data_IF_322224997943
#
_entry.id   IF_322224997943
#
_cell.length_a   1.000
_cell.length_b   1.000
_cell.length_c   1.000
_cell.angle_alpha   90.00
_cell.angle_beta   90.00
_cell.angle_gamma   90.00
#
_symmetry.space_group_name_H-M   'P 1'
#
loop_
_entity.id
_entity.type
_entity.pdbx_description
1 polymer ?
#
# COMPACT_ATOMS: atom_id res chain seq x y z
N UNK A 1 14.78 -1.02 -34.21
CA UNK A 1 14.99 -0.98 -32.76
C UNK A 1 14.13 -0.67 -32.07
N UNK A 2 12.98 -2.09 -31.61
CA UNK A 2 11.90 -2.25 -31.07
C UNK A 2 11.89 -2.88 -29.87
N UNK A 3 12.91 -2.48 -28.77
CA UNK A 3 13.23 -3.35 -27.75
C UNK A 3 12.31 -2.31 -26.52
N UNK A 4 12.02 -0.76 -26.87
CA UNK A 4 11.82 0.10 -25.73
C UNK A 4 10.33 0.08 -25.59
N UNK A 5 9.34 -0.85 -26.10
CA UNK A 5 8.06 -0.92 -26.31
C UNK A 5 7.41 -2.01 -25.50
N UNK A 6 8.42 -2.72 -25.02
CA UNK A 6 7.61 -3.98 -24.15
C UNK A 6 7.36 -3.75 -22.70
N UNK A 7 8.71 -3.02 -22.23
CA UNK A 7 8.86 -2.36 -20.58
C UNK A 7 7.52 -1.71 -20.37
N UNK A 8 6.85 -1.00 -20.40
CA UNK A 8 6.19 -0.05 -20.10
C UNK A 8 4.44 -0.70 -19.02
N UNK A 9 4.03 -1.58 -20.15
CA UNK A 9 2.88 -2.26 -19.35
C UNK A 9 3.58 -2.78 -18.21
N UNK A 10 4.56 -3.62 -17.85
CA UNK A 10 5.35 -4.54 -16.80
C UNK A 10 5.47 -3.48 -15.76
N UNK A 11 5.84 -2.33 -15.91
CA UNK A 11 6.41 -1.37 -14.87
C UNK A 11 5.16 -0.63 -14.78
N UNK A 12 4.13 -0.94 -15.09
CA UNK A 12 2.89 -0.12 -14.85
C UNK A 12 2.52 -1.09 -13.66
N UNK A 13 1.67 -2.28 -14.18
CA UNK A 13 1.49 -3.48 -13.63
C UNK A 13 2.16 -3.74 -12.20
N UNK A 14 2.90 -3.86 -11.86
CA UNK A 14 4.54 -3.99 -11.03
C UNK A 14 4.31 -2.78 -10.05
N UNK A 15 3.84 -1.19 -10.82
CA UNK A 15 3.75 -0.48 -9.43
C UNK A 15 2.23 -0.47 -9.17
N UNK A 16 1.23 -0.95 -10.08
CA UNK A 16 -0.30 -1.10 -9.35
C UNK A 16 -0.52 -2.15 -8.09
N UNK A 17 0.28 -3.23 -8.61
CA UNK A 17 0.71 -4.72 -7.86
C UNK A 17 0.97 -3.69 -6.14
N UNK A 18 2.47 -3.16 -6.53
CA UNK A 18 2.92 -2.52 -4.94
C UNK A 18 1.58 -1.87 -4.59
N UNK A 19 1.27 -0.82 -5.26
CA UNK A 19 0.23 -0.02 -4.57
C UNK A 19 -0.85 -0.74 -3.22
N UNK A 20 -1.15 -2.39 -4.09
CA UNK A 20 -2.11 -3.11 -3.86
C UNK A 20 -1.49 -3.50 -2.19
N UNK A 21 -0.62 -4.13 -2.20
CA UNK A 21 0.00 -5.02 -1.28
C UNK A 21 0.45 -4.24 0.19
N UNK A 22 0.67 -2.84 -0.50
CA UNK A 22 1.16 -1.72 0.58
C UNK A 22 -0.37 -1.26 1.64
N UNK A 23 -1.17 -1.19 -0.04
CA UNK A 23 -2.62 -0.93 1.35
C UNK A 23 -3.27 -2.15 1.70
N UNK A 24 -2.69 -3.36 1.00
CA UNK A 24 -3.70 -4.58 2.08
C UNK A 24 -2.89 -4.60 3.56
N UNK A 25 -1.70 -4.45 3.37
CA UNK A 25 -1.02 -4.77 4.37
C UNK A 25 -1.39 -3.81 5.46
N UNK A 26 -1.21 -2.39 4.98
CA UNK A 26 -1.81 -1.14 6.00
C UNK A 26 -3.30 -1.83 6.47
N UNK A 27 -4.08 -2.54 5.94
CA UNK A 27 -5.43 -3.07 6.39
C UNK A 27 -4.89 -4.09 7.23
N UNK A 28 -4.45 -5.34 7.10
CA UNK A 28 -4.15 -6.20 7.91
C UNK A 28 -2.94 -5.61 9.39
N UNK A 29 -2.29 -4.73 9.27
CA UNK A 29 -1.71 -4.24 10.29
C UNK A 29 -2.47 -3.15 11.25
N UNK A 30 -3.56 -2.91 10.85
CA UNK A 30 -4.43 -1.51 11.69
C UNK A 30 -5.66 -2.78 12.53
N UNK A 31 -6.24 -3.92 11.38
CA UNK A 31 -6.74 -4.79 11.79
C UNK A 31 -6.70 -5.59 13.26
N UNK A 32 -5.45 -5.69 13.23
CA UNK A 32 -4.52 -6.45 14.66
C UNK A 32 -4.22 -5.43 15.47
N UNK A 33 -3.86 -4.47 14.90
CA UNK A 33 -2.68 -3.21 16.18
C UNK A 33 -3.99 -1.89 16.59
N UNK A 34 -4.77 -1.48 15.96
CA UNK A 34 -5.99 -0.03 15.70
C UNK A 34 -5.47 0.18 17.28
N UNK A 35 -6.66 -0.25 17.87
CA UNK A 35 -6.35 0.15 19.38
C UNK A 35 -5.32 0.24 20.51
N UNK A 36 -4.37 -0.60 20.04
CA UNK A 36 -2.58 -0.58 20.53
C UNK A 36 -1.74 0.37 20.44
N UNK A 37 -2.33 0.75 19.34
CA UNK A 37 -2.14 2.28 18.22
C UNK A 37 -2.88 3.49 18.64
N UNK A 38 -3.94 3.34 19.92
CA UNK A 38 -5.00 4.42 19.98
C UNK A 38 -5.79 4.92 19.06
N UNK A 39 -5.86 4.01 18.26
CA UNK A 39 -7.14 4.83 17.38
C UNK A 39 -8.57 3.72 17.37
N UNK A 40 -9.14 4.84 17.78
CA UNK A 40 -10.84 4.13 18.00
C UNK A 40 -11.31 3.70 17.25
N UNK A 41 -12.30 2.48 17.27
CA UNK A 41 -12.86 1.73 16.25
C UNK A 41 -13.66 2.39 14.73
N UNK A 42 -13.95 3.45 15.50
CA UNK A 42 -15.05 4.41 14.04
C UNK A 42 -14.04 4.92 13.32
N UNK A 43 -12.44 5.60 13.55
CA UNK A 43 -11.68 6.43 13.19
C UNK A 43 -10.60 5.17 12.09
N UNK A 44 -10.84 3.97 12.82
CA UNK A 44 -10.33 2.99 12.00
C UNK A 44 -11.03 2.36 10.69
N UNK A 45 -12.74 2.04 11.16
CA UNK A 45 -13.53 1.64 10.10
C UNK A 45 -13.82 2.72 8.88
N UNK A 46 -13.60 3.88 9.10
CA UNK A 46 -13.30 4.99 8.05
C UNK A 46 -12.24 5.07 7.58
N UNK A 47 -10.71 4.76 8.22
CA UNK A 47 -9.78 4.59 7.27
C UNK A 47 -10.01 3.33 6.73
N UNK A 48 -10.01 2.51 6.87
CA UNK A 48 -10.35 1.13 6.23
C UNK A 48 -10.96 1.04 5.05
N UNK A 49 -12.32 2.24 5.17
CA UNK A 49 -12.87 2.24 3.70
C UNK A 49 -12.31 2.83 3.11
N UNK A 50 -11.24 4.10 3.19
CA UNK A 50 -10.41 4.72 2.37
C UNK A 50 -8.86 3.88 1.86
N UNK A 51 -8.98 2.61 2.48
CA UNK A 51 -8.10 1.83 1.66
C UNK A 51 -8.78 1.50 1.07
N UNK A 52 -9.97 0.79 0.87
CA UNK A 52 -10.35 0.03 0.29
C UNK A 52 -10.92 0.50 -1.20
N UNK A 53 -11.90 1.84 -0.75
CA UNK A 53 -11.65 2.97 -1.93
C UNK A 53 -10.73 3.03 -3.06
N UNK A 54 -9.30 2.93 -2.42
CA UNK A 54 -8.03 2.98 -3.21
C UNK A 54 -7.80 1.92 -4.27
N UNK A 55 -7.92 0.20 -2.84
CA UNK A 55 -7.79 -0.29 -3.90
C UNK A 55 -8.63 -1.21 -5.03
N UNK A 56 -9.91 -0.35 -5.13
CA UNK A 56 -10.85 -0.49 -5.96
C UNK A 56 -10.20 0.48 -7.12
N UNK A 57 -10.22 1.53 -6.90
CA UNK A 57 -9.53 2.46 -7.91
C UNK A 57 -8.68 1.99 -8.84
N UNK A 58 -7.50 0.62 -8.52
CA UNK A 58 -6.70 0.35 -9.09
C UNK A 58 -7.69 -0.92 -10.36
N UNK A 59 -8.50 -0.96 -9.67
CA UNK A 59 -9.16 -2.32 -10.73
C UNK A 59 -9.13 -1.55 -12.49
N UNK A 60 -9.18 -2.65 -13.12
CA UNK A 60 -8.52 -2.25 -14.60
C UNK A 60 -7.32 -1.48 -14.99
N UNK A 61 -6.44 -1.67 -13.92
CA UNK A 61 -4.69 -1.03 -13.87
C UNK A 61 -4.52 -2.35 -14.43
N UNK A 62 -4.69 -3.67 -13.31
CA UNK A 62 -4.45 -4.50 -12.88
C UNK A 62 -5.25 -6.04 -12.56
N UNK A 63 -5.14 -7.35 -13.17
CA UNK A 63 -5.75 -7.97 -12.64
C UNK A 63 -6.23 -8.30 -11.06
N UNK A 64 -7.35 -9.16 -10.96
CA UNK A 64 -7.43 -9.57 -9.21
C UNK A 64 -6.43 -10.63 -8.72
N UNK A 65 -6.66 -11.26 -10.14
CA UNK A 65 -5.62 -12.42 -9.54
C UNK A 65 -4.05 -12.28 -9.66
N UNK A 66 -3.62 -10.94 -10.77
CA UNK A 66 -2.14 -10.74 -10.78
C UNK A 66 -1.47 -10.52 -9.59
N UNK A 67 -0.18 -11.41 -9.32
CA UNK A 67 0.41 -11.27 -7.96
C UNK A 67 1.89 -11.10 -8.68
N UNK A 68 2.59 -10.58 -7.49
CA UNK A 68 4.08 -10.06 -7.73
C UNK A 68 4.55 -10.78 -6.79
N UNK A 69 4.97 -12.23 -6.32
CA UNK A 69 5.65 -12.41 -5.09
C UNK A 69 6.74 -11.57 -4.43
N UNK A 70 8.12 -11.52 -5.01
CA UNK A 70 8.40 -10.47 -4.88
C UNK A 70 7.86 -8.99 -3.52
N UNK A 71 6.74 -8.28 -4.54
CA UNK A 71 6.62 -7.26 -3.74
C UNK A 71 5.89 -7.84 -2.70
N UNK A 72 4.70 -8.99 -2.90
CA UNK A 72 4.44 -9.16 -1.71
C UNK A 72 4.94 -9.62 -0.54
N UNK A 73 6.35 -9.93 -0.52
CA UNK A 73 7.35 -10.79 0.16
C UNK A 73 7.89 -9.27 0.84
N UNK A 74 8.33 -8.29 -0.21
CA UNK A 74 9.22 -6.90 0.30
C UNK A 74 8.20 -6.38 1.48
N UNK A 75 6.66 -6.23 1.24
CA UNK A 75 5.53 -5.50 1.50
C UNK A 75 5.46 -6.44 3.19
N UNK A 76 5.27 -7.46 2.84
CA UNK A 76 4.99 -8.21 3.67
C UNK A 76 6.08 -8.23 5.21
N UNK A 77 7.11 -8.34 4.50
CA UNK A 77 8.57 -7.88 5.35
C UNK A 77 8.86 -7.17 5.79
N UNK A 78 8.54 -5.40 5.73
CA UNK A 78 8.61 -4.38 6.16
C UNK A 78 7.24 -4.08 7.23
N UNK A 79 6.31 -4.83 7.34
CA UNK A 79 4.76 -4.78 7.87
C UNK A 79 5.18 -6.05 9.29
N UNK A 80 5.87 -6.69 9.18
CA UNK A 80 6.43 -7.87 9.90
C UNK A 80 7.49 -7.46 11.16
N UNK A 81 8.42 -6.42 10.29
CA UNK A 81 9.46 -5.47 11.56
C UNK A 81 8.46 -4.77 12.23
N UNK A 82 7.45 -4.17 11.89
CA UNK A 82 6.27 -3.24 12.38
C UNK A 82 5.87 -3.95 13.76
N UNK A 83 4.82 -4.93 12.81
CA UNK A 83 4.25 -5.73 14.15
C UNK A 83 4.94 -6.37 15.12
N UNK A 84 6.56 -6.61 14.71
CA UNK A 84 7.27 -7.26 16.02
C UNK A 84 7.90 -6.20 16.77
N UNK A 85 7.86 -4.70 16.63
CA UNK A 85 8.08 -3.67 17.37
C UNK A 85 7.04 -3.45 18.28
N UNK A 86 5.88 -3.42 18.06
CA UNK A 86 4.73 -3.68 18.89
C UNK A 86 4.49 -4.38 19.76
N UNK A 87 4.92 -5.47 19.39
CA UNK A 87 4.97 -6.81 20.39
C UNK A 87 6.03 -6.53 21.58
N UNK A 88 7.70 -6.35 20.81
CA UNK A 88 8.69 -6.20 21.58
C UNK A 88 9.26 -4.84 22.59
N UNK A 89 8.38 -3.84 22.28
CA UNK A 89 8.50 -2.65 23.21
C UNK A 89 6.81 -2.30 23.80
N UNK A 90 7.06 -1.84 24.97
CA UNK A 90 6.17 -1.28 25.64
C UNK A 90 5.06 -0.41 25.22
N UNK A 91 4.84 0.20 24.10
CA UNK A 91 4.13 0.72 23.38
C UNK A 91 4.01 1.80 23.66
N UNK A 92 5.48 2.43 23.73
CA UNK A 92 5.80 3.81 24.21
C UNK A 92 5.06 4.54 23.22
N UNK A 93 4.87 5.78 23.73
CA UNK A 93 4.64 6.96 22.94
C UNK A 93 5.26 7.20 21.33
N UNK A 94 6.45 7.27 21.78
CA UNK A 94 7.59 7.71 20.90
C UNK A 94 8.00 6.16 20.10
N UNK A 95 7.39 4.97 20.20
CA UNK A 95 7.24 3.59 19.48
C UNK A 95 6.18 4.03 18.83
N UNK A 96 4.83 4.09 19.22
CA UNK A 96 3.88 4.33 18.10
C UNK A 96 4.08 5.05 17.12
N UNK A 97 4.76 6.54 17.73
CA UNK A 97 4.93 7.49 16.91
C UNK A 97 6.08 7.76 15.61
N UNK A 98 6.49 6.14 15.82
CA UNK A 98 7.90 5.58 14.66
C UNK A 98 6.96 4.96 13.94
N UNK A 99 5.91 3.88 14.24
CA UNK A 99 5.72 3.44 13.39
C UNK A 99 4.17 3.96 12.96
N UNK A 100 3.62 5.17 13.08
CA UNK A 100 2.77 5.82 12.15
C UNK A 100 3.20 6.62 11.44
N UNK A 101 5.12 6.85 11.50
CA UNK A 101 5.40 7.80 10.54
C UNK A 101 5.59 6.79 9.89
N UNK A 102 6.34 5.51 9.76
CA UNK A 102 6.27 4.89 8.61
C UNK A 102 4.97 4.44 7.70
N UNK A 103 3.92 3.78 8.70
CA UNK A 103 2.89 3.35 7.48
C UNK A 103 2.37 5.08 6.61
N UNK A 104 2.77 5.86 7.49
CA UNK A 104 2.35 7.53 6.82
C UNK A 104 3.05 7.82 5.63
N UNK A 105 4.49 7.63 5.62
CA UNK A 105 5.69 7.42 4.61
C UNK A 105 5.11 6.32 3.74
N UNK A 106 4.63 5.26 3.79
CA UNK A 106 4.20 4.23 3.02
C UNK A 106 3.18 4.66 2.13
N UNK A 107 1.97 5.49 2.85
CA UNK A 107 0.79 5.56 2.56
C UNK A 107 1.23 7.08 1.20
N UNK A 108 2.39 7.91 1.83
CA UNK A 108 3.03 8.96 1.01
C UNK A 108 2.90 8.25 -0.62
N UNK A 109 4.21 7.43 -0.23
CA UNK A 109 4.66 6.16 -1.37
C UNK A 109 3.31 6.38 -2.21
N UNK A 110 2.32 5.84 -1.78
CA UNK A 110 1.73 4.96 -2.88
C UNK A 110 0.62 6.02 -3.12
N UNK A 111 0.48 7.12 -2.88
CA UNK A 111 -0.41 8.08 -2.98
C UNK A 111 0.37 9.01 -4.85
N UNK A 112 1.26 9.10 -4.45
CA UNK A 112 2.50 9.69 -5.59
C UNK A 112 2.28 8.57 -6.61
N UNK A 113 2.54 6.67 -6.28
CA UNK A 113 2.69 6.14 -7.40
C UNK A 113 1.19 6.05 -7.94
N UNK A 114 -0.08 5.63 -7.33
CA UNK A 114 -1.33 5.85 -7.61
C UNK A 114 -1.60 7.01 -8.57
N UNK A 115 -0.90 8.38 -8.08
CA UNK A 115 -0.97 9.23 -9.33
C UNK A 115 -0.24 9.33 -10.28
N UNK A 116 0.77 8.98 -10.32
CA UNK A 116 1.29 8.65 -12.06
C UNK A 116 0.80 7.42 -12.51
N UNK A 117 0.51 6.72 -12.15
CA UNK A 117 -0.67 5.25 -12.59
C UNK A 117 -1.58 6.21 -13.37
N UNK A 118 -2.78 6.84 -12.77
CA UNK A 118 -3.69 7.39 -13.29
C UNK A 118 -3.52 8.33 -14.50
N UNK A 119 -2.32 9.42 -14.28
CA UNK A 119 -1.97 10.30 -15.11
C UNK A 119 -1.31 9.34 -16.46
N UNK A 120 -0.71 8.11 -16.19
CA UNK A 120 -0.17 7.03 -17.60
C UNK A 120 -1.05 7.00 -18.23
N UNK A 121 -3.02 6.00 -17.56
CA UNK A 121 -3.75 5.50 -18.17
C UNK A 121 -4.15 6.73 -19.01
N UNK A 122 -4.42 8.18 -18.61
CA UNK A 122 -5.21 9.07 -18.95
C UNK A 122 -4.42 9.33 -20.38
N UNK A 123 -3.22 9.30 -20.66
CA UNK A 123 -2.15 9.81 -21.84
C UNK A 123 -2.41 8.57 -22.71
N UNK A 124 -2.81 7.41 -22.83
CA UNK A 124 -2.97 6.13 -23.07
C UNK A 124 -4.03 6.21 -23.60
N UNK A 125 -5.53 6.55 -23.37
CA UNK A 125 -6.60 7.02 -23.84
C UNK A 125 -6.81 7.80 -24.93
N UNK A 126 -5.87 8.53 -24.99
CA UNK A 126 -5.88 9.90 -25.84
C UNK A 126 -5.00 9.70 -26.54
N UNK A 127 -4.79 8.81 -27.23
CA UNK A 127 -3.59 7.95 -28.44
C UNK A 127 -4.56 7.21 -29.17
#
# INVERSE_FOLDING_TARGET
MPENRRRAPEAVEAAALAVREVLNETIRFYRKHHESMGCKQQAWERFQQLLYYQIHQLEGCVSETAENHLIKELASEQFNLLEKIVLEKDNSACVLDFICSEIRRNLQLVLQLSSRLRRQHLLQRTQ
#
